data_IF_455505266654
#
_entry.id   IF_455505266654
#
_cell.length_a   1.000
_cell.length_b   1.000
_cell.length_c   1.000
_cell.angle_alpha   90.00
_cell.angle_beta   90.00
_cell.angle_gamma   90.00
#
_symmetry.space_group_name_H-M   'P 1'
#
loop_
_entity.id
_entity.type
_entity.pdbx_description
1 polymer ?
#
# COMPACT_ATOMS: atom_id res chain seq x y z
N UNK A 1 22.20 -2.77 5.54
CA UNK A 1 21.37 -1.49 5.35
C UNK A 1 20.41 -2.26 4.25
N UNK A 2 20.55 -3.33 3.21
CA UNK A 2 19.07 -3.63 2.59
C UNK A 2 18.28 -4.36 3.23
N UNK A 3 18.67 -4.70 4.20
CA UNK A 3 17.39 -5.72 4.78
C UNK A 3 15.51 -5.22 4.92
N UNK A 4 15.31 -4.23 4.52
CA UNK A 4 13.77 -3.60 4.44
C UNK A 4 13.05 -3.89 3.37
N UNK A 5 13.83 -4.39 1.71
CA UNK A 5 13.33 -4.33 0.78
C UNK A 5 12.92 -5.94 0.63
N UNK A 6 11.81 -6.74 -0.35
CA UNK A 6 11.56 -7.78 0.05
C UNK A 6 12.50 -8.30 -1.22
N UNK A 7 12.83 -9.04 -1.69
CA UNK A 7 13.56 -9.75 -2.55
C UNK A 7 12.29 -9.97 -4.02
N UNK A 8 12.96 -10.06 -4.82
CA UNK A 8 12.02 -10.57 -6.05
C UNK A 8 11.17 -11.80 -5.88
N UNK A 9 9.88 -11.62 -6.46
CA UNK A 9 9.43 -12.74 -6.18
C UNK A 9 8.96 -13.92 -7.21
N UNK A 10 8.28 -14.37 -7.40
CA UNK A 10 7.78 -15.40 -9.02
C UNK A 10 6.40 -15.75 -8.45
N UNK A 11 5.84 -15.92 -9.73
CA UNK A 11 4.20 -16.49 -9.72
C UNK A 11 4.03 -17.62 -8.94
N UNK A 12 4.59 -18.63 -8.47
CA UNK A 12 4.94 -20.14 -7.37
C UNK A 12 4.84 -19.92 -6.47
N UNK A 13 5.56 -18.54 -6.09
CA UNK A 13 6.01 -18.32 -4.30
C UNK A 13 4.77 -18.33 -3.43
N UNK A 14 4.86 -18.96 -2.65
CA UNK A 14 4.28 -18.79 -1.33
C UNK A 14 5.96 -18.20 -0.17
N UNK A 15 5.57 -16.76 -0.21
CA UNK A 15 6.47 -16.00 0.45
C UNK A 15 6.15 -15.20 1.87
N UNK A 16 7.31 -14.51 2.92
CA UNK A 16 6.79 -14.11 4.05
C UNK A 16 5.88 -12.65 3.26
N UNK A 17 4.55 -12.32 3.87
CA UNK A 17 4.19 -11.13 3.71
C UNK A 17 5.04 -9.85 3.82
N UNK A 18 5.40 -8.89 3.06
CA UNK A 18 6.37 -7.94 3.16
C UNK A 18 5.99 -7.04 4.54
N UNK A 19 4.86 -6.66 5.25
CA UNK A 19 4.90 -6.10 6.30
C UNK A 19 4.35 -6.95 7.53
N UNK A 20 5.30 -8.12 7.21
CA UNK A 20 5.72 -9.03 8.34
C UNK A 20 7.37 -9.50 8.84
N UNK A 21 7.71 -8.77 7.20
CA UNK A 21 9.24 -8.32 7.78
C UNK A 21 10.07 -7.80 8.93
N UNK A 22 10.49 -8.65 9.86
CA UNK A 22 11.66 -7.86 10.49
C UNK A 22 13.02 -8.06 10.37
N UNK A 23 14.17 -7.52 10.94
CA UNK A 23 15.44 -7.65 11.30
C UNK A 23 15.65 -9.24 11.50
N UNK A 24 14.90 -10.10 12.39
CA UNK A 24 14.99 -11.29 12.96
C UNK A 24 14.18 -12.27 11.94
N UNK A 25 13.15 -12.22 11.67
CA UNK A 25 12.59 -12.69 10.39
C UNK A 25 12.22 -12.15 8.98
N UNK A 26 13.28 -12.72 8.13
CA UNK A 26 12.97 -12.01 6.90
C UNK A 26 12.93 -13.10 5.32
N UNK A 27 12.57 -12.76 4.48
CA UNK A 27 12.07 -14.33 3.69
C UNK A 27 13.33 -14.14 2.84
N UNK A 28 13.63 -15.57 2.67
CA UNK A 28 15.00 -16.19 1.89
C UNK A 28 14.54 -16.66 1.02
N UNK A 29 14.76 -16.08 -0.29
CA UNK A 29 14.26 -16.47 -1.57
C UNK A 29 15.47 -16.95 -2.06
N UNK A 30 15.53 -18.20 -3.49
CA UNK A 30 16.13 -18.34 -4.39
C UNK A 30 16.51 -17.51 -5.36
N UNK A 31 17.61 -17.34 -5.91
CA UNK A 31 17.07 -15.80 -7.14
C UNK A 31 16.71 -17.11 -8.11
N UNK A 32 15.86 -16.13 -9.24
CA UNK A 32 14.75 -16.50 -9.95
C UNK A 32 15.37 -15.78 -11.14
N UNK A 33 15.41 -16.59 -12.25
CA UNK A 33 15.66 -15.86 -13.56
C UNK A 33 14.06 -15.33 -14.21
N UNK A 34 13.21 -15.47 -13.89
CA UNK A 34 11.52 -14.83 -13.44
C UNK A 34 11.11 -13.95 -12.98
N UNK A 35 11.98 -13.24 -12.12
CA UNK A 35 11.63 -12.67 -10.79
C UNK A 35 10.71 -11.37 -11.67
N UNK A 36 9.84 -10.97 -10.66
CA UNK A 36 8.89 -10.08 -10.53
C UNK A 36 8.83 -9.15 -9.19
N UNK A 37 8.31 -7.65 -9.44
CA UNK A 37 8.31 -7.31 -8.38
C UNK A 37 7.37 -7.87 -7.27
N UNK A 38 8.14 -8.05 -6.13
CA UNK A 38 7.37 -8.33 -4.44
C UNK A 38 5.85 -7.00 -4.42
N UNK A 39 4.91 -8.06 -4.11
CA UNK A 39 3.66 -7.48 -3.69
C UNK A 39 4.22 -6.87 -2.31
N UNK A 40 4.07 -5.07 -2.72
CA UNK A 40 4.52 -3.83 -1.53
C UNK A 40 3.09 -3.11 -1.33
N UNK A 41 1.67 -3.16 -2.67
CA UNK A 41 0.68 -2.35 -2.52
C UNK A 41 0.04 -3.28 -1.92
N UNK A 42 -1.47 -2.72 -1.29
CA UNK A 42 -2.97 -3.52 -2.05
C UNK A 42 -3.56 -2.08 -2.00
N UNK A 43 -4.40 -2.21 -2.70
CA UNK A 43 -5.82 -1.20 -3.14
C UNK A 43 -6.99 -1.98 -2.16
N UNK A 44 -7.34 -0.99 -1.73
CA UNK A 44 -9.53 -1.71 -1.51
C UNK A 44 -10.23 -0.26 -1.96
N UNK A 45 -10.86 -0.79 -3.04
CA UNK A 45 -11.83 0.23 -3.28
C UNK A 45 -13.05 -0.46 -2.62
N UNK A 46 -13.36 0.60 -1.79
CA UNK A 46 -14.84 0.50 -0.85
C UNK A 46 -16.23 0.84 -1.89
N UNK A 47 -16.78 -0.09 -2.64
CA UNK A 47 -18.08 0.86 -3.38
C UNK A 47 -19.02 1.13 -2.55
N UNK A 48 -19.58 2.78 -2.73
CA UNK A 48 -20.49 3.61 -2.07
C UNK A 48 -21.64 2.79 -2.50
N UNK A 49 -21.50 2.77 -4.40
CA UNK A 49 -22.90 2.45 -4.91
C UNK A 49 -22.62 1.05 -5.77
N UNK A 50 -23.68 0.89 -6.58
CA UNK A 50 -23.76 -0.39 -6.84
C UNK A 50 -22.58 -0.24 -7.95
N UNK A 51 -22.23 -1.29 -8.35
CA UNK A 51 -20.81 -0.94 -9.61
C UNK A 51 -21.37 -2.25 -10.37
N UNK A 52 -21.29 -1.98 -11.91
CA UNK A 52 -22.57 -2.57 -13.00
C UNK A 52 -21.35 -1.98 -13.72
N UNK A 53 -21.14 -3.00 -15.15
CA UNK A 53 -20.32 -2.77 -16.35
C UNK A 53 -20.66 -1.47 -17.34
N UNK A 54 -21.71 -1.13 -17.18
CA UNK A 54 -22.07 0.25 -18.09
C UNK A 54 -22.11 1.37 -16.97
N UNK A 55 -22.27 1.48 -16.19
CA UNK A 55 -21.43 3.02 -15.06
C UNK A 55 -20.46 2.65 -14.87
N UNK A 56 -19.29 2.13 -15.36
CA UNK A 56 -17.90 2.44 -15.07
C UNK A 56 -17.50 1.16 -14.01
N UNK A 57 -17.71 0.15 -13.66
CA UNK A 57 -16.83 -0.37 -12.72
C UNK A 57 -15.39 -0.57 -13.29
N UNK A 58 -15.01 -0.74 -11.81
CA UNK A 58 -13.37 -0.35 -12.21
C UNK A 58 -12.78 -1.77 -13.33
N UNK A 59 -12.19 -1.69 -14.59
CA UNK A 59 -11.66 -2.54 -14.77
C UNK A 59 -10.57 -3.47 -14.77
N UNK A 60 -10.12 -4.54 -14.45
CA UNK A 60 -9.21 -5.31 -14.22
C UNK A 60 -8.68 -5.90 -15.28
N UNK A 61 -7.23 -6.07 -15.49
CA UNK A 61 -6.46 -7.15 -16.83
C UNK A 61 -5.97 -8.68 -15.80
N UNK A 62 -7.12 -9.46 -15.87
CA UNK A 62 -6.62 -10.45 -14.73
C UNK A 62 -5.33 -11.10 -15.13
N UNK A 63 -4.50 -11.79 -13.60
CA UNK A 63 -3.23 -12.05 -13.73
C UNK A 63 -2.07 -11.07 -13.87
N UNK A 64 -2.65 -10.25 -14.55
CA UNK A 64 -1.47 -9.16 -14.83
C UNK A 64 0.00 -8.86 -14.13
N UNK A 65 -0.49 -8.69 -12.85
CA UNK A 65 0.37 -8.45 -11.71
C UNK A 65 1.33 -10.00 -11.87
N UNK A 66 1.46 -10.90 -12.56
CA UNK A 66 1.91 -12.35 -12.40
C UNK A 66 2.89 -12.35 -13.55
N UNK A 67 3.31 -11.13 -14.03
CA UNK A 67 4.07 -10.89 -15.66
C UNK A 67 5.02 -10.13 -15.32
N UNK A 68 5.37 -9.51 -14.33
CA UNK A 68 6.63 -8.75 -14.41
C UNK A 68 6.77 -7.46 -15.20
N UNK A 69 5.68 -7.14 -16.40
CA UNK A 69 5.54 -6.32 -17.12
C UNK A 69 4.44 -5.87 -17.24
N UNK A 70 3.83 -4.46 -18.08
CA UNK A 70 2.81 -3.82 -18.75
C UNK A 70 2.32 -4.97 -19.76
N UNK A 71 1.06 -5.48 -19.49
CA UNK A 71 0.03 -6.19 -20.74
C UNK A 71 0.05 -5.78 -22.00
N UNK A 72 -0.34 -6.58 -22.62
CA UNK A 72 -0.22 -5.78 -24.30
C UNK A 72 -1.69 -5.32 -24.72
N UNK A 73 -1.55 -4.29 -25.60
CA UNK A 73 -2.73 -3.11 -25.58
C UNK A 73 -3.67 -4.19 -25.75
N UNK A 74 -3.71 -5.19 -26.07
CA UNK A 74 -4.79 -6.30 -26.77
C UNK A 74 -5.64 -6.97 -25.47
N UNK A 75 -4.87 -7.07 -24.32
CA UNK A 75 -5.17 -7.78 -23.18
C UNK A 75 -6.53 -7.39 -22.92
N UNK A 76 -7.70 -9.16 -22.44
CA UNK A 76 -8.77 -8.35 -22.08
C UNK A 76 -8.70 -7.87 -20.30
N UNK A 77 -9.93 -7.07 -20.12
CA UNK A 77 -10.23 -6.58 -19.09
C UNK A 77 -11.36 -7.15 -18.87
N UNK A 78 -12.05 -7.60 -17.36
CA UNK A 78 -13.09 -7.44 -16.94
C UNK A 78 -13.34 -6.09 -16.09
N UNK A 79 -14.89 -6.03 -16.06
CA UNK A 79 -15.23 -5.16 -15.08
C UNK A 79 -15.69 -5.60 -13.56
N UNK A 80 -15.14 -5.17 -12.65
CA UNK A 80 -15.37 -5.11 -11.56
C UNK A 80 -16.78 -4.90 -10.74
N UNK A 81 -18.07 -5.75 -10.61
CA UNK A 81 -19.68 -5.53 -10.54
C UNK A 81 -19.66 -6.19 -9.07
N UNK A 82 -20.44 -5.39 -8.67
CA UNK A 82 -21.05 -5.64 -6.87
C UNK A 82 -22.01 -4.92 -6.39
N UNK A 83 -22.41 -5.30 -5.68
CA UNK A 83 -23.37 -4.05 -4.82
C UNK A 83 -22.78 -3.22 -3.82
N UNK A 84 -23.28 -1.91 -3.51
CA UNK A 84 -22.95 -1.01 -2.77
C UNK A 84 -22.47 -2.10 -1.62
N UNK A 85 -21.31 -1.89 -0.26
CA UNK A 85 -21.14 -1.99 0.25
C UNK A 85 -19.86 -2.96 0.15
N UNK A 86 -19.55 -3.64 -0.91
CA UNK A 86 -18.44 -4.60 -1.42
C UNK A 86 -17.30 -3.89 -1.38
N UNK A 87 -16.20 -4.24 -0.59
CA UNK A 87 -14.56 -4.24 -0.91
C UNK A 87 -14.45 -5.16 -1.92
N UNK A 88 -13.56 -4.46 -3.01
CA UNK A 88 -12.51 -4.85 -4.09
C UNK A 88 -11.14 -4.65 -3.42
N UNK A 89 -10.52 -6.11 -3.25
CA UNK A 89 -8.96 -5.68 -3.11
C UNK A 89 -8.41 -6.03 -4.40
N UNK A 90 -7.17 -5.56 -4.50
CA UNK A 90 -6.46 -5.80 -5.85
C UNK A 90 -5.04 -5.37 -5.09
N UNK A 91 -3.81 -6.43 -5.86
CA UNK A 91 -2.82 -6.48 -5.63
C UNK A 91 -2.42 -5.02 -6.18
N UNK A 92 -1.47 -4.23 -6.04
CA UNK A 92 -1.14 -3.16 -6.00
C UNK A 92 -0.25 -2.74 -7.74
N UNK A 93 -0.02 -4.31 -8.24
CA UNK A 93 0.84 -4.39 -9.70
C UNK A 93 0.23 -5.04 -10.58
N UNK A 94 -1.49 -5.02 -10.47
CA UNK A 94 -2.65 -5.72 -11.23
C UNK A 94 -2.58 -4.29 -12.27
N UNK A 95 -2.99 -4.70 -13.12
CA UNK A 95 -3.62 -3.26 -14.44
C UNK A 95 -4.68 -3.07 -14.20
N UNK A 96 -5.08 -2.24 -14.10
CA UNK A 96 -6.43 -1.99 -13.46
C UNK A 96 -6.76 -0.19 -14.23
N UNK A 97 -8.37 0.59 -14.63
CA UNK A 97 -8.62 1.50 -14.68
C UNK A 97 -10.18 1.31 -14.62
N UNK A 98 -10.50 3.00 -14.15
CA UNK A 98 -11.91 3.00 -13.99
C UNK A 98 -12.45 3.72 -15.37
N UNK A 99 -13.32 2.25 -15.05
CA UNK A 99 -14.68 1.69 -16.66
C UNK A 99 -15.17 3.20 -16.97
N UNK A 100 -15.89 3.12 -18.16
CA UNK A 100 -16.26 4.17 -18.67
C UNK A 100 -17.63 4.26 -18.64
N UNK A 101 -18.14 5.45 -17.79
CA UNK A 101 -19.27 5.63 -17.16
C UNK A 101 -20.11 6.15 -18.38
N UNK A 102 -21.51 4.75 -18.85
CA UNK A 102 -22.13 5.45 -20.02
C UNK A 102 -23.77 5.96 -19.49
N UNK A 103 -23.72 5.96 -17.67
CA UNK A 103 -25.24 5.94 -17.14
C UNK A 103 -25.02 8.01 -16.97
N UNK A 104 -26.27 8.22 -16.45
CA UNK A 104 -26.23 9.50 -15.98
C UNK A 104 -26.31 9.82 -14.56
N UNK A 105 -25.66 8.71 -13.60
CA UNK A 105 -25.83 9.08 -12.84
C UNK A 105 -24.29 8.72 -12.08
N UNK A 106 -23.45 9.74 -11.33
CA UNK A 106 -21.90 9.22 -10.53
C UNK A 106 -22.12 7.97 -10.02
N UNK A 107 -20.95 7.29 -9.58
CA UNK A 107 -20.53 5.92 -9.33
C UNK A 107 -19.64 6.43 -8.30
N UNK A 108 -19.75 6.26 -6.70
CA UNK A 108 -18.58 6.67 -6.19
C UNK A 108 -18.25 5.49 -5.22
N UNK A 109 -16.62 5.55 -5.05
CA UNK A 109 -15.90 4.83 -4.04
C UNK A 109 -15.02 5.22 -2.89
N UNK A 110 -14.72 4.38 -2.09
CA UNK A 110 -13.72 4.99 -1.08
C UNK A 110 -12.33 4.13 -1.74
N UNK A 111 -11.04 4.90 -1.69
CA UNK A 111 -9.94 4.27 -2.15
C UNK A 111 -9.19 4.07 -1.04
N UNK A 112 -8.73 3.00 -0.64
CA UNK A 112 -7.42 3.08 0.28
C UNK A 112 -6.70 2.18 0.10
N UNK A 113 -5.14 2.75 -0.07
CA UNK A 113 -4.01 1.79 -0.42
C UNK A 113 -3.13 1.72 0.58
N UNK A 114 -2.95 1.10 1.14
CA UNK A 114 -1.85 0.16 1.96
C UNK A 114 -0.66 -0.51 1.47
N UNK A 115 0.59 0.22 2.22
CA UNK A 115 1.76 -0.39 1.53
C UNK A 115 2.78 -0.56 2.54
N UNK A 116 3.73 -1.38 1.89
CA UNK A 116 4.46 -1.67 2.79
C UNK A 116 5.63 -0.16 3.50
N UNK A 117 6.00 -0.20 4.78
CA UNK A 117 6.63 0.91 5.91
C UNK A 117 7.64 1.70 5.14
N UNK A 118 8.91 1.15 4.23
CA UNK A 118 9.51 1.53 3.30
C UNK A 118 8.72 2.60 2.09
N UNK A 119 7.59 2.63 2.11
CA UNK A 119 7.02 3.73 1.11
C UNK A 119 6.49 4.41 2.00
N UNK A 120 6.41 6.01 1.78
CA UNK A 120 5.71 6.92 2.00
C UNK A 120 4.32 6.80 1.72
N UNK A 121 2.75 6.88 2.44
CA UNK A 121 1.47 7.24 2.41
C UNK A 121 1.09 8.18 0.69
N UNK A 122 0.48 8.05 0.33
CA UNK A 122 -0.15 9.21 -0.48
C UNK A 122 -0.37 10.69 0.46
N UNK A 123 -1.05 10.17 1.19
CA UNK A 123 -1.36 11.09 2.15
C UNK A 123 0.11 11.27 3.06
N UNK A 124 0.15 12.53 3.81
CA UNK A 124 1.37 12.60 4.64
C UNK A 124 0.49 12.82 6.37
N UNK A 125 0.25 11.55 6.49
CA UNK A 125 -0.80 11.62 7.59
C UNK A 125 0.04 12.12 8.82
N UNK A 126 1.08 12.13 9.29
CA UNK A 126 1.91 12.68 10.44
C UNK A 126 2.22 14.34 10.15
N UNK A 127 1.50 14.71 8.98
CA UNK A 127 1.26 15.92 9.28
C UNK A 127 0.04 16.62 9.17
N UNK A 128 -0.74 15.60 8.51
CA UNK A 128 -2.32 16.18 7.94
C UNK A 128 -2.86 15.27 8.93
N UNK A 129 -2.83 14.64 9.91
CA UNK A 129 -3.79 13.88 10.71
C UNK A 129 -4.14 15.04 11.98
N UNK A 130 -5.50 15.22 12.39
CA UNK A 130 -5.87 16.30 13.69
C UNK A 130 -5.85 15.65 14.42
N UNK A 131 -5.18 16.73 15.85
CA UNK A 131 -4.86 16.26 16.75
C UNK A 131 -6.18 15.42 17.84
N UNK A 132 -7.49 15.44 17.30
CA UNK A 132 -8.31 15.08 17.94
C UNK A 132 -8.40 13.27 17.33
N UNK A 133 -7.91 13.18 16.30
CA UNK A 133 -8.07 12.06 16.34
C UNK A 133 -6.68 11.12 16.30
N UNK A 134 -5.49 11.46 16.68
CA UNK A 134 -4.38 11.23 17.22
C UNK A 134 -4.35 10.73 18.86
N UNK A 135 -5.56 11.76 19.59
CA UNK A 135 -5.68 11.63 20.73
C UNK A 135 -6.35 10.30 21.19
N UNK A 136 -6.79 9.73 20.26
CA UNK A 136 -7.93 8.36 20.55
C UNK A 136 -7.41 7.55 19.78
N UNK A 137 -5.89 7.15 18.96
CA UNK A 137 -5.65 6.42 18.05
C UNK A 137 -5.04 5.16 19.13
N UNK A 138 -4.99 3.90 18.58
CA UNK A 138 -4.58 2.60 19.09
C UNK A 138 -3.30 2.97 18.74
N UNK A 139 -2.60 1.82 18.92
CA UNK A 139 -1.04 1.71 18.34
C UNK A 139 -0.91 1.20 16.75
N UNK A 140 -2.22 0.66 16.88
CA UNK A 140 -2.65 0.01 15.15
C UNK A 140 -2.91 1.02 14.36
N UNK A 141 -3.67 1.79 14.95
CA UNK A 141 -4.14 3.18 13.86
C UNK A 141 -3.17 4.01 13.84
N UNK A 142 -1.96 4.17 14.84
CA UNK A 142 -0.51 4.81 14.67
C UNK A 142 0.33 4.63 13.69
N UNK A 143 0.37 3.15 14.04
CA UNK A 143 0.82 2.07 12.70
C UNK A 143 0.85 2.71 11.05
N UNK A 144 -0.37 2.02 10.91
CA UNK A 144 -1.22 2.61 9.55
C UNK A 144 -1.37 4.47 9.20
N UNK A 145 -0.96 4.98 10.26
CA UNK A 145 -0.82 6.49 9.70
C UNK A 145 0.69 6.65 9.74
N UNK A 146 1.70 6.12 9.64
CA UNK A 146 2.93 5.93 9.50
C UNK A 146 4.01 6.74 10.75
N UNK A 147 3.22 6.40 11.94
CA UNK A 147 3.49 6.95 13.03
C UNK A 147 5.06 5.66 13.91
N UNK A 148 4.56 4.65 13.03
CA UNK A 148 5.55 3.73 13.94
C UNK A 148 7.07 4.04 13.12
N UNK A 149 7.79 3.88 13.77
CA UNK A 149 9.22 4.28 12.85
C UNK A 149 9.48 3.31 12.37
N UNK A 150 9.96 3.06 11.37
CA UNK A 150 10.97 1.92 10.24
C UNK A 150 12.22 2.68 9.84
N UNK A 151 12.86 1.36 9.89
CA UNK A 151 14.56 1.32 9.64
C UNK A 151 14.82 1.35 8.42
N UNK A 152 14.21 2.36 7.43
CA UNK A 152 14.44 2.92 6.22
C UNK A 152 14.04 4.62 5.96
N UNK A 153 14.01 4.83 4.49
CA UNK A 153 14.22 5.81 3.98
C UNK A 153 12.77 6.62 4.90
N UNK A 154 12.68 8.27 4.88
CA UNK A 154 11.68 8.98 5.98
C UNK A 154 11.74 9.13 7.09
N UNK A 155 12.68 8.13 7.87
CA UNK A 155 12.42 8.68 9.00
C UNK A 155 12.74 10.07 9.84
N UNK A 156 11.61 10.29 10.50
CA UNK A 156 11.23 11.67 11.37
C UNK A 156 10.99 11.31 12.96
N UNK A 157 12.13 11.07 13.24
CA UNK A 157 12.60 10.57 14.67
C UNK A 157 14.26 9.85 15.48
N UNK A 158 14.48 9.45 16.14
CA UNK A 158 15.34 8.73 16.84
C UNK A 158 15.21 7.50 16.48
N UNK A 159 16.47 6.47 16.29
CA UNK A 159 16.20 4.89 15.32
C UNK A 159 16.27 4.27 16.09
N UNK A 160 15.74 4.60 18.03
CA UNK A 160 15.44 3.69 19.01
C UNK A 160 14.37 3.74 19.50
N UNK A 161 13.69 4.81 19.09
CA UNK A 161 12.32 5.18 19.26
C UNK A 161 11.28 4.46 18.71
N UNK A 162 10.08 3.49 19.10
CA UNK A 162 8.89 2.94 18.52
C UNK A 162 8.52 3.98 17.41
N UNK A 163 7.82 4.78 17.84
CA UNK A 163 6.18 6.17 17.43
C UNK A 163 7.59 7.35 17.69
N UNK A 164 6.84 8.11 16.38
CA UNK A 164 7.35 9.44 16.36
C UNK A 164 6.07 10.79 17.37
N UNK A 165 6.66 10.84 18.30
CA UNK A 165 6.08 12.12 19.09
C UNK A 165 5.93 14.05 18.43
N UNK A 166 5.15 13.87 18.67
CA UNK A 166 4.91 15.58 18.16
C UNK A 166 5.41 16.75 19.45
N UNK A 167 6.29 18.01 19.04
CA UNK A 167 6.90 18.68 20.29
C UNK A 167 8.28 18.22 21.08
N UNK A 168 8.56 16.97 20.92
CA UNK A 168 9.99 17.12 21.46
C UNK A 168 10.95 17.58 19.75
N UNK A 169 11.92 18.19 20.32
CA UNK A 169 13.08 18.80 20.06
C UNK A 169 14.07 17.51 20.07
N UNK A 170 14.85 16.78 18.89
CA UNK A 170 15.97 16.39 18.91
C UNK A 170 16.56 17.03 20.47
N UNK A 171 17.43 16.24 21.00
CA UNK A 171 18.12 16.65 22.07
C UNK A 171 19.34 17.13 21.69
N UNK A 172 19.16 18.37 22.07
CA UNK A 172 20.80 18.95 22.03
C UNK A 172 21.24 19.36 20.72
N UNK A 173 21.72 20.45 20.53
CA UNK A 173 22.65 20.91 19.66
C UNK A 173 24.06 20.55 19.97
N UNK A 174 24.85 20.29 18.97
CA UNK A 174 26.67 19.44 19.09
C UNK A 174 27.19 20.82 19.49
N UNK A 175 27.49 20.95 20.46
CA UNK A 175 28.75 22.40 21.03
C UNK A 175 30.00 21.58 20.66
N UNK A 176 30.85 22.30 19.21
CA UNK A 176 31.92 21.85 19.27
C UNK A 176 32.87 21.90 20.69
N UNK A 177 33.88 21.12 21.15
CA UNK A 177 35.13 21.63 22.23
C UNK A 177 35.43 22.45 21.43
#
# INVERSE_FOLDING_TARGET
DQWWMPPPTHKDRVGLPAGSMSRELFDKGTQSIEAISPPVVVNILWLLDDFTESNGGTQVVPGSHLSGRQPDSTADSIAATGPAGTALLCDGRIWHGTGANSTKTPRRAVLTTFCTPQFRPQENYTVGTRQEVLDTANPDLLELLGFKIWHAYGRTGHPTDDYITHGTLPPGELTPD
#
